data_IF_242129912733
#
_entry.id   IF_242129912733
#
_cell.length_a   1.000
_cell.length_b   1.000
_cell.length_c   1.000
_cell.angle_alpha   90.00
_cell.angle_beta   90.00
_cell.angle_gamma   90.00
#
_symmetry.space_group_name_H-M   'P 1'
#
loop_
_entity.id
_entity.type
_entity.pdbx_description
1 polymer ?
#
# COMPACT_ATOMS: atom_id res chain seq x y z
N UNK A 1 4.35 -9.77 23.93
CA UNK A 1 4.01 -9.91 22.21
C UNK A 1 2.68 -9.57 22.25
N UNK A 2 3.63 -8.10 21.49
CA UNK A 2 2.01 -7.46 20.37
C UNK A 2 1.83 -8.02 19.34
N UNK A 3 0.49 -7.93 19.26
CA UNK A 3 -0.21 -8.80 18.26
C UNK A 3 0.37 -8.18 16.72
N UNK A 4 0.79 -8.93 15.75
CA UNK A 4 0.78 -8.47 14.62
C UNK A 4 -0.32 -7.36 14.15
N UNK A 5 -0.20 -6.15 13.53
CA UNK A 5 -1.04 -5.44 13.12
C UNK A 5 -1.30 -5.70 11.96
N UNK A 6 -2.70 -5.57 11.85
CA UNK A 6 -3.36 -6.09 10.61
C UNK A 6 -2.80 -5.57 9.15
N UNK A 7 -2.72 -6.16 8.26
CA UNK A 7 -2.30 -5.39 6.79
C UNK A 7 -2.98 -4.41 6.49
N UNK A 8 -4.32 -4.05 6.66
CA UNK A 8 -5.72 -3.75 5.72
C UNK A 8 -6.09 -2.97 7.24
N UNK A 9 -6.66 -1.46 6.63
CA UNK A 9 -7.20 -0.29 8.10
C UNK A 9 -8.21 -1.23 8.47
N UNK A 10 -8.58 -0.69 9.85
CA UNK A 10 -10.04 -0.87 10.44
C UNK A 10 -11.04 -0.10 9.85
N UNK A 11 -10.99 0.48 9.27
CA UNK A 11 -12.07 1.27 7.98
C UNK A 11 -12.13 0.39 6.59
N UNK A 12 -11.34 -0.80 6.24
CA UNK A 12 -11.32 -1.36 4.88
C UNK A 12 -11.82 -2.91 5.85
N UNK A 13 -11.36 -3.34 6.95
CA UNK A 13 -11.87 -4.41 7.67
C UNK A 13 -13.34 -4.50 7.95
N UNK A 14 -13.91 -2.90 8.25
CA UNK A 14 -15.59 -2.73 8.64
C UNK A 14 -16.00 -2.57 7.44
N UNK A 15 -15.59 -2.07 6.19
CA UNK A 15 -16.31 -1.87 4.47
C UNK A 15 -16.45 -3.63 4.29
N UNK A 16 -15.39 -4.44 5.12
CA UNK A 16 -15.70 -5.97 3.94
C UNK A 16 -17.07 -6.46 4.84
N UNK A 17 -17.14 -6.26 5.85
CA UNK A 17 -18.09 -6.99 6.90
C UNK A 17 -19.34 -6.37 7.15
N UNK A 18 -19.48 -4.73 6.83
CA UNK A 18 -20.48 -4.09 7.15
C UNK A 18 -21.69 -4.20 5.74
N UNK A 19 -20.57 -4.18 4.59
CA UNK A 19 -21.11 -4.02 2.82
C UNK A 19 -20.56 -4.78 2.29
N UNK A 20 -20.61 -6.26 2.41
CA UNK A 20 -20.57 -7.11 1.95
C UNK A 20 -20.50 -6.99 0.00
N UNK A 21 -21.75 -6.67 -0.25
CA UNK A 21 -21.88 -7.11 -1.59
C UNK A 21 -21.06 -5.76 -2.35
N UNK A 22 -20.84 -4.64 -1.66
CA UNK A 22 -20.37 -3.68 -1.90
C UNK A 22 -18.48 -3.98 -1.66
N UNK A 23 -18.44 -4.10 -0.83
CA UNK A 23 -17.03 -5.11 -0.85
C UNK A 23 -16.87 -5.90 -2.00
N UNK A 24 -17.78 -7.09 -2.57
CA UNK A 24 -17.68 -7.95 -3.23
C UNK A 24 -17.16 -7.21 -4.91
N UNK A 25 -18.45 -6.47 -4.95
CA UNK A 25 -17.97 -6.02 -6.42
C UNK A 25 -17.17 -4.74 -6.52
N UNK A 26 -16.64 -4.23 -5.04
CA UNK A 26 -15.06 -3.52 -5.52
C UNK A 26 -13.95 -4.47 -5.33
N UNK A 27 -13.95 -5.51 -4.65
CA UNK A 27 -12.54 -6.54 -5.03
C UNK A 27 -12.48 -7.14 -6.13
N UNK A 28 -13.85 -7.73 -6.93
CA UNK A 28 -14.00 -7.85 -8.73
C UNK A 28 -13.34 -6.78 -9.19
N UNK A 29 -13.48 -5.40 -9.50
CA UNK A 29 -12.63 -4.30 -9.81
C UNK A 29 -11.47 -4.11 -9.95
N UNK A 30 -10.88 -4.30 -8.38
CA UNK A 30 -9.55 -4.35 -8.03
C UNK A 30 -9.06 -5.41 -8.61
N UNK A 31 -9.35 -6.95 -8.31
CA UNK A 31 -8.75 -7.71 -8.68
C UNK A 31 -8.86 -7.78 -10.87
N UNK A 32 -9.56 -6.97 -11.02
CA UNK A 32 -9.68 -7.21 -12.65
C UNK A 32 -8.67 -5.61 -13.32
N UNK A 33 -8.01 -5.08 -12.16
CA UNK A 33 -7.24 -4.25 -12.59
C UNK A 33 -5.87 -4.72 -12.77
N UNK A 34 -5.45 -5.13 -11.12
CA UNK A 34 -4.32 -5.84 -11.42
C UNK A 34 -4.37 -6.85 -12.36
N UNK A 35 -4.98 -7.63 -12.63
CA UNK A 35 -4.88 -8.84 -13.93
C UNK A 35 -4.70 -7.67 -15.15
N UNK A 36 -4.73 -6.89 -15.70
CA UNK A 36 -4.84 -5.81 -16.53
C UNK A 36 -3.68 -5.12 -16.86
N UNK A 37 -2.81 -5.29 -15.69
CA UNK A 37 -1.88 -4.39 -15.74
C UNK A 37 -0.45 -4.97 -16.15
N UNK A 38 0.42 -4.63 -16.91
CA UNK A 38 1.36 -5.12 -18.02
C UNK A 38 2.80 -5.10 -16.92
N UNK A 39 2.58 -4.11 -15.70
CA UNK A 39 3.47 -4.06 -14.55
C UNK A 39 3.68 -5.43 -14.23
N UNK A 40 5.21 -5.95 -13.95
CA UNK A 40 5.66 -6.74 -12.78
C UNK A 40 4.63 -6.18 -11.50
N UNK A 41 4.75 -7.52 -10.44
CA UNK A 41 3.85 -7.52 -9.13
C UNK A 41 4.84 -6.23 -8.31
N UNK A 42 6.64 -6.28 -8.11
CA UNK A 42 7.05 -5.39 -7.93
C UNK A 42 7.20 -4.21 -8.24
N UNK A 43 7.36 -3.91 -9.50
CA UNK A 43 7.01 -2.61 -10.00
C UNK A 43 5.61 -2.05 -9.53
N UNK A 44 4.89 -2.92 -9.90
CA UNK A 44 4.03 -2.17 -9.56
C UNK A 44 3.29 -2.17 -8.10
N UNK A 45 3.37 -2.33 -6.84
CA UNK A 45 3.42 -2.28 -5.63
C UNK A 45 4.50 -0.89 -5.42
N UNK A 46 5.47 -1.23 -5.90
CA UNK A 46 6.27 0.26 -5.58
C UNK A 46 5.45 1.35 -6.28
N UNK A 47 4.59 1.49 -7.58
CA UNK A 47 4.37 2.37 -8.36
C UNK A 47 2.84 3.01 -7.53
N UNK A 48 2.02 1.97 -6.65
CA UNK A 48 0.80 2.15 -6.07
C UNK A 48 1.37 2.85 -4.75
N UNK A 49 2.47 2.43 -3.94
CA UNK A 49 3.29 3.15 -2.70
C UNK A 49 3.50 4.63 -2.87
N UNK A 50 3.91 5.01 -4.20
CA UNK A 50 4.27 6.35 -4.64
C UNK A 50 2.67 6.57 -4.52
N UNK A 51 1.94 6.58 -5.34
CA UNK A 51 0.46 6.89 -5.66
C UNK A 51 -0.16 7.01 -3.94
N UNK A 52 -0.53 6.16 -3.53
CA UNK A 52 -0.84 6.20 -1.76
C UNK A 52 0.04 7.28 -1.01
N UNK A 53 1.23 7.84 -1.24
CA UNK A 53 2.05 8.30 -0.42
C UNK A 53 1.21 10.33 -0.70
N UNK A 54 1.39 10.02 -2.35
CA UNK A 54 0.79 11.42 -3.39
C UNK A 54 -0.73 12.26 -2.64
N UNK A 55 -1.28 11.23 -2.14
CA UNK A 55 -2.81 11.18 -1.99
C UNK A 55 -3.25 11.22 -0.71
N UNK A 56 -2.09 10.80 0.01
CA UNK A 56 -1.87 10.93 1.82
C UNK A 56 -2.86 10.29 2.28
N UNK A 57 -2.95 8.81 2.07
CA UNK A 57 -3.71 7.35 2.06
C UNK A 57 -2.99 6.64 2.87
N UNK A 58 -2.30 7.23 3.70
CA UNK A 58 -1.20 6.16 4.74
C UNK A 58 -1.74 4.72 5.23
N UNK A 59 -3.62 4.71 5.44
CA UNK A 59 -3.76 3.22 5.89
C UNK A 59 -3.95 2.29 4.93
N UNK A 60 -3.37 2.74 3.84
CA UNK A 60 -3.27 1.39 2.84
C UNK A 60 -1.47 1.23 2.81
N UNK A 61 -0.18 1.85 2.83
CA UNK A 61 0.66 2.08 3.01
C UNK A 61 1.47 0.38 3.54
N UNK A 62 1.37 -0.16 4.89
CA UNK A 62 1.17 -1.51 5.07
C UNK A 62 1.05 -2.53 4.33
N UNK A 63 -0.31 -2.65 3.87
CA UNK A 63 -0.51 -3.42 3.05
C UNK A 63 0.28 -3.74 1.74
N UNK A 64 0.69 -2.47 1.31
CA UNK A 64 1.69 -2.51 -0.26
C UNK A 64 3.08 -2.44 0.20
N UNK A 65 3.05 -2.12 0.98
CA UNK A 65 4.82 -2.35 1.34
C UNK A 65 4.81 -4.08 1.84
N UNK A 66 4.24 -4.45 2.33
CA UNK A 66 4.31 -6.38 2.51
C UNK A 66 4.08 -6.57 1.47
N UNK A 67 3.16 -6.52 0.79
CA UNK A 67 3.15 -7.00 -0.66
C UNK A 67 4.97 -6.58 -1.62
N UNK A 68 4.84 -5.57 -1.96
CA UNK A 68 6.17 -5.09 -2.44
C UNK A 68 7.90 -5.68 -1.64
N UNK A 69 7.48 -6.01 -0.48
CA UNK A 69 8.65 -6.86 0.41
C UNK A 69 8.77 -8.39 0.00
N UNK A 70 7.34 -9.08 0.03
CA UNK A 70 7.01 -10.17 -0.87
C UNK A 70 7.26 -10.56 -2.48
N UNK A 71 7.25 -9.80 -2.98
CA UNK A 71 7.96 -9.66 -4.78
C UNK A 71 9.66 -9.11 -4.78
N UNK A 72 10.00 -9.11 -3.51
CA UNK A 72 11.82 -9.05 -3.12
C UNK A 72 11.89 -7.21 -3.66
N UNK A 73 10.91 -6.51 -2.91
CA UNK A 73 11.58 -5.00 -3.19
C UNK A 73 12.06 -5.41 -1.80
N UNK A 74 13.58 -4.15 -1.88
CA UNK A 74 14.54 -3.77 -0.91
C UNK A 74 13.83 -2.71 0.19
N UNK A 75 14.41 -2.46 1.14
CA UNK A 75 13.95 -1.53 2.02
C UNK A 75 14.17 0.21 1.33
N UNK A 76 15.00 0.07 0.32
CA UNK A 76 15.68 1.40 -0.07
C UNK A 76 14.80 1.41 -1.48
N UNK A 77 13.92 0.74 -2.32
CA UNK A 77 13.13 0.92 -3.00
C UNK A 77 11.57 1.18 -3.05
N UNK A 78 11.40 0.36 -1.41
CA UNK A 78 10.35 1.29 -0.64
C UNK A 78 10.39 2.84 0.03
N UNK A 79 11.42 3.03 0.41
CA UNK A 79 11.73 4.77 0.87
C UNK A 79 11.77 5.85 -0.36
N UNK A 80 12.58 4.61 -1.29
CA UNK A 80 12.20 5.57 -3.56
C UNK A 80 10.87 5.95 -3.43
N UNK A 81 9.83 4.92 -3.10
CA UNK A 81 8.77 5.00 -3.94
C UNK A 81 7.90 5.92 -3.12
N UNK A 82 8.31 6.08 -1.84
CA UNK A 82 7.39 6.93 -0.90
C UNK A 82 7.70 8.25 -1.38
N UNK A 83 9.09 8.26 -1.81
CA UNK A 83 9.90 9.86 -1.88
C UNK A 83 9.58 10.56 -3.17
N UNK A 84 9.34 9.61 -3.99
CA UNK A 84 8.96 9.96 -5.68
C UNK A 84 7.93 11.29 -5.96
N UNK A 85 6.99 11.02 -5.23
CA UNK A 85 6.36 12.51 -5.13
C UNK A 85 6.85 13.56 -4.69
N UNK A 86 7.65 13.91 -4.08
CA UNK A 86 7.93 14.69 -3.28
C UNK A 86 7.94 15.68 -3.96
N UNK A 87 9.06 16.06 -5.43
CA UNK A 87 9.27 17.41 -5.70
C UNK A 87 7.85 17.61 -6.66
N UNK A 88 6.89 16.53 -7.01
CA UNK A 88 5.46 17.24 -7.77
C UNK A 88 4.28 17.32 -5.93
N UNK A 89 4.30 16.44 -5.44
CA UNK A 89 3.50 16.41 -4.59
C UNK A 89 3.19 16.89 -2.87
N UNK A 90 5.04 17.61 -3.11
CA UNK A 90 5.30 18.46 -1.77
C UNK A 90 5.53 17.32 -0.95
N UNK A 91 6.01 18.06 0.39
CA UNK A 91 6.43 17.24 1.96
C UNK A 91 5.77 16.41 2.21
N UNK A 92 3.86 16.77 1.98
CA UNK A 92 3.44 15.83 2.66
C UNK A 92 3.23 14.06 2.23
N UNK A 93 4.11 13.66 0.97
CA UNK A 93 4.37 12.49 1.20
C UNK A 93 4.95 11.92 2.05
N UNK A 94 6.04 12.80 3.06
CA UNK A 94 7.34 12.38 3.68
C UNK A 94 6.28 11.79 5.51
N UNK A 95 4.83 11.91 4.80
CA UNK A 95 4.05 11.01 6.29
C UNK A 95 3.53 9.95 6.30
N UNK A 96 3.93 8.86 4.85
CA UNK A 96 3.89 7.84 4.83
C UNK A 96 4.87 7.02 5.35
N UNK A 97 6.46 7.92 5.42
CA UNK A 97 7.58 7.34 5.82
C UNK A 97 7.68 6.17 7.17
N UNK A 98 6.68 6.93 8.54
CA UNK A 98 6.90 5.79 9.77
C UNK A 98 6.19 4.65 9.60
N UNK A 99 4.81 4.82 8.56
CA UNK A 99 3.97 3.60 8.10
C UNK A 99 4.44 2.46 7.63
N UNK A 100 5.25 3.02 6.45
CA UNK A 100 5.77 2.43 5.56
C UNK A 100 7.49 1.67 5.83
N UNK A 101 8.36 2.43 6.90
CA UNK A 101 9.20 1.61 7.11
C UNK A 101 9.24 0.44 8.26
N UNK A 102 7.89 0.72 9.43
CA UNK A 102 7.23 -0.37 10.09
C UNK A 102 6.97 -1.15 9.50
N UNK A 103 6.23 -1.07 8.46
CA UNK A 103 5.51 -2.15 7.77
C UNK A 103 6.52 -3.20 7.09
N UNK A 104 7.80 -2.42 6.20
CA UNK A 104 8.58 -3.10 5.64
C UNK A 104 9.65 -3.86 6.86
N UNK A 105 9.97 -3.41 8.18
CA UNK A 105 10.69 -3.72 9.02
C UNK A 105 10.23 -4.66 10.14
N UNK A 106 8.97 -4.91 9.81
CA UNK A 106 8.02 -6.12 10.78
C UNK A 106 8.33 -7.46 10.15
N UNK A 107 8.41 -8.08 10.95
CA UNK A 107 9.13 -9.73 10.52
C UNK A 107 8.06 -10.29 9.29
#
# INVERSE_FOLDING_TARGET
>A
MSQPKPAISNAFQLFLSEAPAHAQAWMAAVHGLDEASALDKKTEELAYIAVLAALRMESGIPFHVQSAKQAGASRGEVVSAVLLGLPAAGNGVTQSLPAALAAYDAE
#
